data_IF_228132791925
#
_entry.id   IF_228132791925
#
_cell.length_a   1.000
_cell.length_b   1.000
_cell.length_c   1.000
_cell.angle_alpha   90.00
_cell.angle_beta   90.00
_cell.angle_gamma   90.00
#
_symmetry.space_group_name_H-M   'P 1'
#
loop_
_entity.id
_entity.type
_entity.pdbx_description
1 polymer ?
#
# COMPACT_ATOMS: atom_id res chain seq x y z
N UNK A 1 10.10 2.40 -5.46
CA UNK A 1 10.52 2.91 -4.34
C UNK A 1 10.30 1.92 -3.41
N UNK A 2 11.42 1.05 -2.25
CA UNK A 2 11.42 0.12 -1.68
C UNK A 2 10.77 0.46 0.15
N UNK A 3 9.79 -0.19 0.42
CA UNK A 3 9.24 0.25 1.93
C UNK A 3 9.04 -0.71 2.71
N UNK A 4 9.13 -1.14 3.97
CA UNK A 4 9.36 -2.07 4.79
C UNK A 4 7.77 -2.54 5.24
N UNK A 5 7.82 -3.76 5.17
CA UNK A 5 6.29 -4.04 5.44
C UNK A 5 5.70 -3.64 6.93
N UNK A 6 6.29 -3.07 7.86
CA UNK A 6 6.03 -2.46 9.13
C UNK A 6 5.11 -1.48 8.55
N UNK A 7 4.87 -0.57 7.37
CA UNK A 7 4.59 0.23 7.34
C UNK A 7 3.08 -0.03 7.28
N UNK A 8 2.63 -1.48 6.51
CA UNK A 8 1.00 -2.30 7.01
C UNK A 8 0.47 -2.00 8.48
N UNK A 9 1.79 -2.54 9.41
CA UNK A 9 1.23 -2.97 10.97
C UNK A 9 0.79 -1.28 11.17
N UNK A 10 1.73 -0.35 11.28
CA UNK A 10 1.62 0.82 11.25
C UNK A 10 0.51 1.77 11.18
N UNK A 11 0.17 1.30 9.82
CA UNK A 11 -1.19 2.00 9.25
C UNK A 11 -2.21 1.12 9.85
N UNK A 12 -2.05 0.35 10.86
CA UNK A 12 -3.72 -0.66 11.53
C UNK A 12 -4.34 -1.46 10.56
N UNK A 13 -3.49 -1.63 9.25
CA UNK A 13 -4.49 -2.27 8.03
C UNK A 13 -3.58 -4.11 8.48
N UNK A 14 -5.21 -4.50 8.25
CA UNK A 14 -4.79 -6.14 8.06
C UNK A 14 -4.48 -6.77 6.80
N UNK A 15 -3.50 -7.10 7.18
CA UNK A 15 -2.58 -7.45 6.11
C UNK A 15 -1.97 -9.28 5.59
N UNK A 16 -1.98 -9.83 4.62
CA UNK A 16 -1.67 -11.43 4.64
C UNK A 16 -1.15 -11.83 3.58
N UNK A 17 -0.68 -13.25 3.09
CA UNK A 17 0.40 -13.22 1.93
C UNK A 17 -0.49 -12.63 0.82
N UNK A 18 -1.44 -12.70 0.57
CA UNK A 18 -1.95 -11.99 -0.14
C UNK A 18 -1.75 -10.82 -0.62
N UNK A 19 -1.85 -9.89 0.29
CA UNK A 19 -1.20 -8.54 0.58
C UNK A 19 0.23 -8.48 -0.01
N UNK A 20 1.19 -9.74 0.69
CA UNK A 20 2.52 -9.49 0.59
C UNK A 20 2.91 -9.19 -0.99
N UNK A 21 2.13 -10.50 -1.60
CA UNK A 21 2.07 -11.25 -3.35
C UNK A 21 2.09 -9.86 -3.77
N UNK A 22 0.71 -8.98 -4.11
CA UNK A 22 0.96 -7.87 -4.42
C UNK A 22 1.63 -6.88 -4.23
N UNK A 23 2.50 -6.48 -2.82
CA UNK A 23 3.47 -6.01 -2.39
C UNK A 23 4.75 -6.00 -3.18
N UNK A 24 5.02 -7.04 -3.69
CA UNK A 24 6.38 -7.57 -4.58
C UNK A 24 6.25 -7.15 -6.17
N UNK A 25 4.64 -7.76 -6.54
CA UNK A 25 4.34 -7.18 -7.73
C UNK A 25 4.17 -6.02 -8.06
N UNK A 26 3.79 -4.85 -7.08
CA UNK A 26 3.71 -3.73 -7.39
C UNK A 26 5.51 -3.28 -6.87
N UNK A 27 6.16 -4.12 -7.24
CA UNK A 27 7.96 -3.41 -6.55
C UNK A 27 7.97 -2.68 -5.44
N UNK A 28 7.11 -2.58 -4.10
CA UNK A 28 6.77 -1.74 -3.15
C UNK A 28 7.75 -2.18 -1.75
N UNK A 29 8.14 -3.36 -2.12
CA UNK A 29 8.60 -4.60 -0.96
C UNK A 29 10.21 -5.13 -1.60
N UNK A 30 10.66 -5.21 -0.51
CA UNK A 30 11.99 -6.30 -1.07
C UNK A 30 11.84 -7.97 -0.68
N UNK A 31 12.66 -8.89 -0.92
CA UNK A 31 12.99 -9.72 -0.84
C UNK A 31 12.84 -10.25 0.89
N UNK A 32 13.74 -8.90 1.34
CA UNK A 32 14.34 -9.20 2.71
C UNK A 32 12.83 -9.52 3.15
N UNK A 33 12.20 -8.31 3.02
CA UNK A 33 11.09 -7.97 3.65
C UNK A 33 9.67 -9.30 3.70
N UNK A 34 9.84 -10.17 2.63
CA UNK A 34 9.48 -10.75 2.77
C UNK A 34 9.49 -12.45 3.30
N UNK A 35 11.01 -12.58 3.38
CA UNK A 35 11.49 -13.49 4.83
C UNK A 35 11.44 -12.87 5.68
N UNK A 36 11.36 -11.91 6.49
CA UNK A 36 11.34 -11.21 7.22
C UNK A 36 9.64 -11.73 7.76
N UNK A 37 8.65 -11.35 7.14
CA UNK A 37 7.49 -11.84 7.31
C UNK A 37 7.27 -13.26 7.43
N UNK A 38 8.10 -14.25 6.15
CA UNK A 38 8.06 -15.86 6.74
C UNK A 38 8.28 -15.76 7.92
N UNK A 39 9.40 -15.18 8.51
CA UNK A 39 10.17 -15.59 9.92
C UNK A 39 8.56 -15.42 10.73
N UNK A 40 8.11 -14.04 11.14
CA UNK A 40 7.29 -13.83 11.83
C UNK A 40 6.00 -14.34 11.59
N UNK A 41 5.87 -14.61 10.72
CA UNK A 41 4.15 -15.91 10.65
C UNK A 41 4.65 -17.44 11.16
N UNK A 42 5.52 -17.79 11.17
CA UNK A 42 5.90 -18.97 11.43
C UNK A 42 6.17 -19.28 12.87
N UNK A 43 6.83 -17.95 13.49
CA UNK A 43 7.00 -17.28 14.88
C UNK A 43 5.33 -17.29 15.82
N UNK A 44 4.39 -17.01 15.05
CA UNK A 44 3.17 -16.56 15.54
C UNK A 44 2.22 -17.86 15.11
N UNK A 45 2.41 -18.98 14.45
CA UNK A 45 1.93 -19.85 13.85
C UNK A 45 2.37 -20.97 13.73
N UNK A 46 3.02 -21.61 15.35
CA UNK A 46 3.99 -22.88 15.61
C UNK A 46 3.45 -24.08 14.69
N UNK A 47 2.33 -24.48 14.51
CA UNK A 47 1.64 -25.55 13.68
C UNK A 47 1.81 -25.22 11.60
N UNK A 48 2.32 -24.04 11.85
CA UNK A 48 2.52 -24.27 10.25
C UNK A 48 3.14 -25.45 9.77
N UNK A 49 2.80 -26.23 8.85
CA UNK A 49 4.14 -26.98 8.27
C UNK A 49 3.92 -26.42 6.40
N UNK A 50 3.53 -25.31 6.44
CA UNK A 50 3.12 -25.40 4.78
C UNK A 50 4.95 -24.89 4.07
N UNK A 51 5.54 -25.93 3.30
CA UNK A 51 7.33 -26.18 3.28
C UNK A 51 7.54 -24.71 2.11
N UNK A 52 6.62 -23.91 1.24
CA UNK A 52 7.02 -22.79 0.98
C UNK A 52 6.92 -21.46 1.55
N UNK A 53 6.31 -21.87 2.70
CA UNK A 53 6.60 -20.80 4.16
C UNK A 53 8.08 -20.77 4.56
N UNK A 54 8.18 -22.47 4.64
CA UNK A 54 9.53 -22.50 5.55
C UNK A 54 10.50 -22.13 4.95
N UNK A 55 10.31 -22.13 3.30
CA UNK A 55 11.50 -22.15 2.32
C UNK A 55 11.88 -20.34 2.50
N UNK A 56 10.93 -19.44 2.19
CA UNK A 56 10.88 -18.57 2.34
C UNK A 56 11.45 -17.59 3.55
N UNK A 57 11.37 -18.61 4.88
CA UNK A 57 11.58 -17.85 6.25
C UNK A 57 13.68 -18.74 6.39
N UNK A 58 13.79 -19.15 5.57
CA UNK A 58 14.90 -19.94 5.64
C UNK A 58 16.27 -18.67 4.67
N UNK A 59 15.57 -17.89 3.98
CA UNK A 59 16.07 -16.98 3.09
C UNK A 59 17.21 -17.42 2.07
N UNK A 60 17.20 -18.69 1.44
CA UNK A 60 18.55 -18.79 0.23
C UNK A 60 18.72 -18.15 -0.87
N UNK A 61 20.09 -17.59 -1.33
CA UNK A 61 19.95 -17.03 -2.56
C UNK A 61 19.14 -17.27 -3.97
N UNK A 62 18.75 -18.12 -3.95
CA UNK A 62 18.31 -18.34 -5.53
C UNK A 62 16.73 -18.58 -5.19
N UNK A 63 15.63 -17.96 -4.06
CA UNK A 63 14.76 -18.12 -3.70
C UNK A 63 13.98 -17.49 -5.40
N UNK A 64 12.90 -17.83 -5.93
CA UNK A 64 12.09 -17.31 -6.91
C UNK A 64 10.87 -17.35 -6.38
N UNK A 65 10.79 -16.00 -5.23
CA UNK A 65 10.26 -15.08 -4.30
C UNK A 65 8.51 -14.86 -4.96
N UNK A 66 8.24 -14.81 -6.53
CA UNK A 66 7.00 -14.83 -7.02
C UNK A 66 6.43 -16.04 -7.04
N UNK A 67 7.01 -17.25 -7.77
CA UNK A 67 6.46 -18.55 -7.63
C UNK A 67 5.96 -19.25 -6.06
N UNK A 68 6.86 -18.79 -5.02
CA UNK A 68 6.94 -19.20 -4.08
C UNK A 68 5.92 -18.23 -3.46
N UNK A 69 5.24 -17.50 -3.60
CA UNK A 69 4.23 -16.69 -3.31
C UNK A 69 3.17 -17.11 -3.75
N UNK A 70 3.19 -17.35 -5.40
CA UNK A 70 1.96 -18.23 -5.98
C UNK A 70 1.70 -19.23 -5.37
N UNK A 71 2.72 -20.11 -5.09
CA UNK A 71 2.24 -21.38 -4.42
C UNK A 71 1.58 -21.62 -3.60
N UNK A 72 2.17 -20.51 -2.58
CA UNK A 72 1.28 -20.09 -0.99
C UNK A 72 0.31 -19.85 -1.02
N UNK A 73 -0.10 -19.16 -2.11
CA UNK A 73 -1.69 -18.13 -2.65
C UNK A 73 -1.96 -19.14 -2.98
N UNK A 74 -1.90 -20.40 -4.00
CA UNK A 74 -2.88 -21.29 -3.96
C UNK A 74 -2.92 -22.43 -2.99
N UNK A 75 -2.52 -22.40 -2.27
CA UNK A 75 -2.35 -23.59 -0.99
C UNK A 75 -3.62 -22.74 -0.04
N UNK A 76 -3.31 -21.97 0.02
CA UNK A 76 -4.11 -21.23 1.19
C UNK A 76 -5.82 -20.04 0.35
N UNK A 77 -5.82 -19.99 -0.39
CA UNK A 77 -6.75 -19.24 -1.30
C UNK A 77 -7.80 -20.21 -2.53
N UNK A 78 -8.50 -20.22 -2.14
CA UNK A 78 -9.68 -21.19 -2.81
C UNK A 78 -9.95 -20.16 -4.27
N UNK A 79 -9.76 -18.82 -4.43
CA UNK A 79 -9.69 -17.62 -4.99
C UNK A 79 -8.48 -16.87 -5.88
N UNK A 80 -8.65 -17.67 -7.39
CA UNK A 80 -7.25 -16.89 -7.81
C UNK A 80 -7.19 -15.28 -7.86
N UNK A 81 -5.88 -14.88 -7.09
CA UNK A 81 -5.91 -13.73 -7.28
C UNK A 81 -5.44 -13.16 -8.30
N UNK A 82 -6.17 -13.20 -9.17
CA UNK A 82 -5.89 -11.71 -10.32
C UNK A 82 -5.81 -11.17 -10.46
N UNK A 83 -4.49 -10.14 -11.51
CA UNK A 83 -4.54 -9.23 -11.61
C UNK A 83 -5.64 -8.29 -12.16
N UNK A 84 -6.27 -7.05 -11.26
CA UNK A 84 -7.05 -5.87 -11.67
C UNK A 84 -8.78 -6.71 -10.80
N UNK A 85 -8.60 -7.94 -10.60
CA UNK A 85 -9.18 -8.34 -9.77
C UNK A 85 -9.96 -7.46 -8.39
N UNK A 86 -11.29 -7.85 -8.06
CA UNK A 86 -11.94 -6.95 -6.96
C UNK A 86 -10.75 -7.10 -5.87
N UNK A 87 -10.22 -8.51 -5.55
CA UNK A 87 -9.30 -8.84 -4.64
C UNK A 87 -7.71 -7.80 -4.31
N UNK A 88 -7.46 -8.18 -5.58
CA UNK A 88 -6.05 -7.49 -6.51
C UNK A 88 -6.09 -5.60 -6.12
N UNK A 89 -7.45 -5.59 -6.37
CA UNK A 89 -7.35 -3.87 -6.68
C UNK A 89 -7.30 -3.55 -4.88
N UNK A 90 -8.70 -4.40 -3.99
CA UNK A 90 -8.24 -4.44 -2.74
C UNK A 90 -6.68 -4.11 -2.07
N UNK A 91 -6.19 -5.39 -2.71
CA UNK A 91 -4.68 -5.37 -1.73
C UNK A 91 -3.88 -4.31 -2.25
N UNK A 92 -3.57 -3.98 -3.47
CA UNK A 92 -3.23 -2.78 -3.90
C UNK A 92 -3.06 -1.05 -3.28
N UNK A 93 -5.07 -1.23 -2.68
CA UNK A 93 -5.56 0.25 -2.12
C UNK A 93 -4.67 0.02 -0.40
N UNK A 94 -4.25 -0.89 -0.49
CA UNK A 94 -3.69 -1.33 1.25
C UNK A 94 -1.89 -0.73 1.56
N UNK A 95 -1.55 -1.03 0.42
CA UNK A 95 -0.44 -0.71 0.05
C UNK A 95 -0.23 0.80 -0.69
N UNK A 96 -1.10 1.17 -1.12
CA UNK A 96 -1.17 3.12 -1.54
C UNK A 96 -1.26 3.47 -0.07
N UNK A 97 -2.27 3.35 0.42
CA UNK A 97 -3.14 3.61 1.97
C UNK A 97 -1.54 3.83 3.02
N UNK A 98 -0.79 2.86 2.94
CA UNK A 98 -0.15 2.18 4.18
C UNK A 98 0.73 3.48 3.78
N UNK A 99 1.48 3.43 2.30
CA UNK A 99 3.07 5.00 2.14
C UNK A 99 2.19 5.53 1.99
N UNK A 100 1.52 6.04 1.81
CA UNK A 100 0.53 8.14 1.55
C UNK A 100 0.55 7.89 3.16
N UNK A 101 0.43 7.38 3.88
CA UNK A 101 0.38 7.77 5.40
C UNK A 101 1.38 7.55 6.14
N UNK A 102 2.55 6.70 5.79
CA UNK A 102 3.51 7.07 6.65
C UNK A 102 4.22 8.22 6.08
N UNK A 103 4.23 8.44 4.93
CA UNK A 103 4.85 10.11 4.04
C UNK A 103 4.36 11.33 4.97
N UNK A 104 2.87 10.56 4.92
CA UNK A 104 2.57 12.28 6.09
C UNK A 104 3.08 12.37 6.93
N UNK A 105 3.07 10.89 8.00
CA UNK A 105 3.85 11.20 9.24
C UNK A 105 5.45 11.81 9.18
N UNK A 106 6.24 11.52 8.49
CA UNK A 106 7.98 11.35 7.93
C UNK A 106 8.11 12.97 7.22
N UNK A 107 6.90 13.71 6.24
CA UNK A 107 6.82 15.32 5.78
C UNK A 107 5.72 15.82 6.61
N UNK A 108 5.50 15.53 7.87
CA UNK A 108 4.20 16.30 8.75
C UNK A 108 4.46 18.28 8.49
N UNK A 109 5.78 18.44 8.77
CA UNK A 109 6.36 19.60 9.12
C UNK A 109 6.66 20.16 7.30
N UNK A 110 6.63 19.43 6.52
CA UNK A 110 7.01 20.09 4.97
C UNK A 110 6.17 19.37 4.11
N UNK A 111 5.07 20.18 4.31
CA UNK A 111 3.39 19.85 3.41
C UNK A 111 3.64 20.11 1.78
N UNK A 112 4.76 21.07 1.30
CA UNK A 112 4.89 21.05 0.03
C UNK A 112 6.21 19.46 -0.10
N UNK A 113 7.15 19.10 0.31
CA UNK A 113 7.64 18.15 -0.04
C UNK A 113 6.71 16.61 0.04
N UNK A 114 5.71 16.70 1.02
CA UNK A 114 4.67 15.47 1.00
C UNK A 114 3.97 15.67 -0.29
N UNK A 115 3.45 16.77 -0.74
CA UNK A 115 2.68 17.18 -1.90
C UNK A 115 3.40 16.41 -3.20
N UNK A 116 4.75 16.70 -2.78
CA UNK A 116 5.80 16.05 -3.94
C UNK A 116 5.70 14.66 -4.11
N UNK A 117 6.26 14.15 -2.57
CA UNK A 117 5.91 12.67 -2.55
C UNK A 117 4.84 12.19 -2.91
N UNK A 118 3.72 12.52 -2.77
CA UNK A 118 2.37 12.35 -3.46
C UNK A 118 1.79 12.02 -4.43
N UNK A 119 2.52 12.90 -5.54
CA UNK A 119 2.68 12.74 -6.78
C UNK A 119 3.66 11.77 -7.70
N UNK A 120 4.56 11.15 -6.84
CA UNK A 120 5.24 9.86 -7.06
C UNK A 120 4.78 8.87 -7.35
N UNK A 121 3.94 8.89 -5.84
CA UNK A 121 3.16 7.82 -5.50
C UNK A 121 1.66 7.65 -6.42
N UNK A 122 0.98 8.76 -7.04
CA UNK A 122 0.17 9.49 -7.50
C UNK A 122 0.22 8.33 -8.59
N UNK A 123 1.65 8.58 -9.59
CA UNK A 123 2.67 7.73 -10.57
C UNK A 123 3.09 6.74 -10.68
N UNK A 124 3.38 6.39 -9.35
CA UNK A 124 3.91 4.68 -9.09
C UNK A 124 2.48 3.57 -8.65
N UNK A 125 1.47 4.68 -8.57
CA UNK A 125 0.11 3.37 -8.72
C UNK A 125 -1.03 3.63 -10.20
N UNK A 126 -0.26 4.15 -11.23
CA UNK A 126 -0.99 4.35 -12.22
C UNK A 126 -2.14 5.16 -12.32
N UNK A 127 -1.75 6.90 -11.64
CA UNK A 127 -2.57 7.21 -11.69
C UNK A 127 -4.21 7.27 -11.23
N UNK A 128 -4.46 6.83 -9.87
CA UNK A 128 -5.91 6.47 -9.62
C UNK A 128 -6.59 7.90 -9.60
N UNK A 129 -8.08 7.87 -10.63
CA UNK A 129 -8.56 9.54 -10.14
C UNK A 129 -9.39 9.69 -8.71
N UNK A 130 -9.13 8.67 -7.90
CA UNK A 130 -9.36 9.38 -6.31
C UNK A 130 -8.78 10.17 -6.00
N UNK A 131 -7.37 9.83 -5.99
CA UNK A 131 -6.36 10.99 -6.06
C UNK A 131 -6.16 11.93 -6.59
N UNK A 132 -6.61 12.51 -7.64
CA UNK A 132 -6.76 13.80 -8.45
C UNK A 132 -6.73 15.30 -7.72
N UNK A 133 -7.53 14.93 -6.61
CA UNK A 133 -8.28 16.24 -6.45
C UNK A 133 -7.09 16.70 -5.32
N UNK A 134 -5.98 16.48 -5.11
CA UNK A 134 -5.03 17.04 -4.10
C UNK A 134 -3.86 16.59 -4.60
N UNK A 135 -3.76 16.31 -5.94
CA UNK A 135 -2.57 16.40 -6.98
C UNK A 135 -1.96 18.03 -7.25
N UNK A 136 -1.07 18.23 -7.02
CA UNK A 136 -0.42 19.53 -6.79
C UNK A 136 -0.77 20.30 -8.20
N UNK A 137 -0.20 19.64 -9.27
CA UNK A 137 -0.41 20.03 -10.89
C UNK A 137 -1.48 19.97 -11.69
N UNK A 138 -3.08 19.08 -11.31
CA UNK A 138 -3.91 18.82 -11.50
C UNK A 138 -4.55 20.02 -11.40
N UNK A 139 -5.03 20.26 -12.44
CA UNK A 139 -6.42 21.48 -12.62
C UNK A 139 -7.20 21.77 -11.84
N UNK A 140 -7.63 22.31 -10.47
CA UNK A 140 -8.92 22.50 -9.91
C UNK A 140 -10.05 22.08 -10.34
N UNK A 141 -10.61 21.09 -10.27
CA UNK A 141 -12.68 20.56 -11.19
C UNK A 141 -13.67 21.35 -10.27
N UNK A 142 -13.33 22.25 -9.19
CA UNK A 142 -14.49 22.77 -8.14
C UNK A 142 -14.24 24.08 -8.32
N UNK A 143 -13.85 24.85 -9.58
CA UNK A 143 -14.11 26.03 -10.03
C UNK A 143 -13.33 27.24 -9.26
N UNK A 144 -12.37 26.36 -8.15
CA UNK A 144 -11.56 26.87 -7.83
C UNK A 144 -10.20 27.77 -8.82
N UNK A 145 -10.23 29.17 -8.57
CA UNK A 145 -8.97 29.09 -9.33
C UNK A 145 -7.62 29.82 -8.84
N UNK A 146 -6.21 28.94 -8.86
CA UNK A 146 -5.04 29.28 -8.24
C UNK A 146 -4.93 30.83 -8.36
N UNK A 147 -4.93 31.53 -9.08
CA UNK A 147 -4.60 33.14 -9.44
C UNK A 147 -4.91 33.90 -8.28
N UNK A 148 -6.41 33.66 -7.73
CA UNK A 148 -6.73 34.18 -6.71
C UNK A 148 -5.79 34.08 -5.35
N UNK A 149 -5.00 33.08 -4.70
CA UNK A 149 -4.50 32.37 -3.70
C UNK A 149 -3.26 32.60 -3.71
N UNK A 150 -3.11 32.50 -2.62
CA UNK A 150 -1.34 32.20 -2.10
C UNK A 150 -1.32 31.41 -2.42
N UNK A 151 0.42 30.90 -2.63
CA UNK A 151 0.63 29.36 -2.28
C UNK A 151 0.21 28.48 -1.64
N UNK A 152 0.72 29.08 -0.39
CA UNK A 152 0.54 28.82 1.26
C UNK A 152 -1.19 28.34 1.48
N UNK A 153 -2.09 28.98 0.83
CA UNK A 153 -3.52 28.65 0.99
C UNK A 153 -3.95 27.37 0.24
N UNK A 154 -2.92 27.19 -1.46
CA UNK A 154 -3.57 26.10 -1.98
C UNK A 154 -2.89 25.27 -1.37
N UNK A 155 -1.59 25.33 -0.51
CA UNK A 155 -1.05 24.00 0.01
C UNK A 155 -2.00 23.32 0.59
N UNK A 156 -2.54 24.34 1.61
CA UNK A 156 -3.37 23.83 2.98
C UNK A 156 -4.76 23.53 2.61
N UNK A 157 -5.00 23.81 1.31
CA UNK A 157 -6.03 23.16 0.50
C UNK A 157 -6.11 21.78 -0.20
N UNK A 158 -4.85 21.47 -1.04
CA UNK A 158 -4.71 20.44 -0.66
C UNK A 158 -4.09 19.28 -0.06
N UNK A 159 -3.52 19.71 1.18
CA UNK A 159 -3.27 18.92 2.55
C UNK A 159 -4.53 18.61 2.77
N UNK A 160 -5.87 19.18 2.84
CA UNK A 160 -6.93 18.99 3.71
C UNK A 160 -8.00 18.15 2.76
N UNK A 161 -7.76 18.01 1.07
CA UNK A 161 -8.22 16.89 0.73
C UNK A 161 -7.57 15.60 0.46
N UNK A 162 -6.00 15.33 0.79
CA UNK A 162 -5.52 14.56 1.34
C UNK A 162 -5.44 13.90 2.54
N UNK A 163 -6.04 14.66 3.54
CA UNK A 163 -6.13 14.16 4.46
C UNK A 163 -8.00 13.52 5.29
N UNK A 164 -9.04 14.06 4.36
CA UNK A 164 -10.25 14.04 3.83
C UNK A 164 -10.06 11.87 2.85
N UNK A 165 -8.82 12.04 2.23
CA UNK A 165 -8.83 11.03 1.36
C UNK A 165 -8.33 9.47 2.38
N UNK A 166 -7.05 10.06 3.05
CA UNK A 166 -7.07 9.08 4.23
C UNK A 166 -7.89 8.95 5.09
N UNK A 167 -8.58 9.43 5.41
CA UNK A 167 -9.84 9.47 6.36
C UNK A 167 -10.80 8.10 5.89
N UNK A 168 -11.48 8.80 4.59
CA UNK A 168 -12.19 7.81 3.78
C UNK A 168 -11.85 6.25 3.61
N UNK A 169 -10.56 5.99 3.18
CA UNK A 169 -9.56 5.08 2.80
C UNK A 169 -9.46 4.33 3.89
N UNK A 170 -8.84 4.99 4.91
CA UNK A 170 -8.91 4.18 5.97
C UNK A 170 -10.42 3.63 6.31
N UNK A 171 -11.51 4.08 6.79
CA UNK A 171 -12.91 3.80 7.06
C UNK A 171 -13.43 2.54 5.84
N UNK A 172 -13.02 2.37 4.87
CA UNK A 172 -13.11 1.79 3.69
C UNK A 172 -12.10 0.68 3.60
N UNK A 173 -10.98 0.47 3.53
CA UNK A 173 -9.84 -0.76 4.37
C UNK A 173 -10.40 -1.58 5.98
N UNK A 174 -10.83 -0.49 6.70
CA UNK A 174 -11.44 -1.47 8.06
C UNK A 174 -12.89 -2.33 8.03
N UNK A 175 -13.91 -1.38 7.12
CA UNK A 175 -15.36 -1.88 6.87
C UNK A 175 -15.46 -3.12 6.36
N UNK A 176 -14.32 -3.49 5.34
CA UNK A 176 -14.53 -4.92 4.32
C UNK A 176 -14.37 -5.68 5.41
N UNK A 177 -15.05 -5.85 6.57
CA UNK A 177 -15.11 -7.38 6.86
C UNK A 177 -16.10 -8.47 5.66
N UNK A 178 -14.78 -9.31 5.46
CA UNK A 178 -15.31 -10.35 4.22
C UNK A 178 -16.03 -10.87 4.95
N UNK A 179 -17.15 -10.90 4.09
CA UNK A 179 -18.74 -11.62 4.10
C UNK A 179 -17.85 -12.99 4.33
N UNK A 180 -17.98 -14.12 4.89
CA UNK A 180 -18.09 -15.33 4.61
C UNK A 180 -18.99 -15.85 3.84
#
# INVERSE_FOLDING_TARGET
MDYSIDILKQSKIKYDWKTIYVGLELSVIKNSDITNYAVEFLSTHQECNNPFIIELAWGKNDIEYERILENILKEINDEDLLKDSGLWKCEKRKWRFSILKHLKEMYQDEPKELLNKIVEVYADFDYPEDMERFINYMPPKDGYNPLLYSEEEHIVRLISFFNDFLHKEQQYLQNRKVKK
#
